data_IF_657391117556
#
_entry.id   IF_657391117556
#
_cell.length_a   1.000
_cell.length_b   1.000
_cell.length_c   1.000
_cell.angle_alpha   90.00
_cell.angle_beta   90.00
_cell.angle_gamma   90.00
#
_symmetry.space_group_name_H-M   'P 1'
#
loop_
_entity.id
_entity.type
_entity.pdbx_description
1 polymer ?
#
# COMPACT_ATOMS: atom_id res chain seq x y z
N UNK A 1 -4.26 -2.65 23.05
CA UNK A 1 -3.76 -2.97 21.36
C UNK A 1 -4.85 -3.72 20.58
N UNK A 2 -4.58 -3.63 19.48
CA UNK A 2 -5.93 -3.63 18.45
C UNK A 2 -6.14 -5.70 17.97
N UNK A 3 -4.99 -6.15 18.18
CA UNK A 3 -5.57 -7.24 18.09
C UNK A 3 -5.73 -8.47 19.73
N UNK A 4 -5.86 -7.79 20.51
CA UNK A 4 -5.55 -8.39 21.89
C UNK A 4 -4.38 -9.07 22.58
N UNK A 5 -4.62 -9.86 23.14
CA UNK A 5 -3.51 -9.83 24.23
C UNK A 5 -2.59 -10.98 23.57
N UNK A 6 -3.06 -11.89 22.94
CA UNK A 6 -2.72 -13.06 22.44
C UNK A 6 -2.01 -12.92 21.34
N UNK A 7 -1.66 -11.76 20.91
CA UNK A 7 -1.05 -10.40 19.88
C UNK A 7 0.14 -10.18 20.13
N UNK A 8 0.54 -10.42 21.32
CA UNK A 8 1.51 -9.03 21.69
C UNK A 8 2.81 -9.19 20.94
N UNK A 9 2.98 -10.34 20.43
CA UNK A 9 4.79 -10.95 20.12
C UNK A 9 4.12 -11.86 18.62
N UNK A 10 3.07 -10.89 18.14
CA UNK A 10 2.67 -11.58 16.61
C UNK A 10 3.99 -11.20 15.57
N UNK A 11 4.66 -9.96 15.38
CA UNK A 11 5.39 -9.62 14.40
C UNK A 11 6.67 -10.01 14.78
N UNK A 12 6.70 -9.97 16.06
CA UNK A 12 8.48 -11.03 15.93
C UNK A 12 8.41 -12.11 16.00
N UNK A 13 7.12 -12.72 16.31
CA UNK A 13 7.49 -14.57 16.14
C UNK A 13 7.12 -14.44 14.66
N UNK A 14 5.71 -13.91 13.84
CA UNK A 14 6.42 -13.61 12.26
C UNK A 14 7.75 -13.52 12.09
N UNK A 15 8.40 -12.60 12.26
CA UNK A 15 9.84 -12.03 11.69
C UNK A 15 10.74 -13.43 11.85
N UNK A 16 10.71 -14.09 13.39
CA UNK A 16 11.65 -15.25 13.89
C UNK A 16 11.24 -16.23 12.79
N UNK A 17 9.82 -16.70 12.71
CA UNK A 17 9.58 -17.91 11.37
C UNK A 17 9.81 -17.22 10.51
N UNK A 18 9.56 -16.51 9.53
CA UNK A 18 9.81 -16.42 8.32
C UNK A 18 10.62 -15.69 7.68
N UNK A 19 11.36 -14.60 8.87
CA UNK A 19 12.22 -13.62 7.81
C UNK A 19 11.42 -12.31 7.81
N UNK A 20 12.45 -11.05 7.70
CA UNK A 20 11.79 -9.96 7.21
C UNK A 20 11.84 -10.01 6.34
N UNK A 21 11.48 -8.83 5.01
CA UNK A 21 11.07 -8.45 4.01
C UNK A 21 11.96 -8.91 2.70
N UNK A 22 13.34 -8.41 3.39
CA UNK A 22 14.94 -8.35 2.78
C UNK A 22 14.77 -9.82 2.49
N UNK A 23 14.94 -10.90 3.67
CA UNK A 23 15.23 -11.75 3.27
C UNK A 23 13.75 -12.56 2.59
N UNK A 24 13.25 -12.20 2.72
CA UNK A 24 11.99 -13.17 1.96
C UNK A 24 12.21 -13.02 0.39
N UNK A 25 12.55 -11.90 0.01
CA UNK A 25 12.57 -11.27 -1.12
C UNK A 25 13.63 -11.83 -2.07
N UNK A 26 14.80 -11.82 -1.07
CA UNK A 26 16.24 -12.09 -1.20
C UNK A 26 15.83 -14.31 -1.62
N UNK A 27 15.37 -14.79 -0.93
CA UNK A 27 14.78 -16.48 -1.02
C UNK A 27 13.90 -16.40 -2.35
N UNK A 28 12.93 -15.74 -3.07
CA UNK A 28 12.03 -15.92 -3.62
C UNK A 28 11.93 -15.13 -4.64
N UNK A 29 12.42 -13.73 -4.96
CA UNK A 29 11.97 -12.89 -6.03
C UNK A 29 13.00 -12.10 -6.49
N UNK A 30 14.15 -12.34 -6.17
CA UNK A 30 15.51 -11.71 -6.43
C UNK A 30 15.88 -12.14 -7.63
N UNK A 31 16.07 -13.33 -7.61
CA UNK A 31 16.26 -14.34 -8.89
C UNK A 31 15.77 -13.89 -10.18
N UNK A 32 14.59 -13.83 -9.90
CA UNK A 32 13.53 -13.58 -11.11
C UNK A 32 13.02 -12.46 -11.39
N UNK A 33 13.11 -11.46 -10.48
CA UNK A 33 13.38 -10.02 -10.82
C UNK A 33 13.93 -9.22 -9.84
N UNK A 34 15.00 -9.19 -10.19
CA UNK A 34 15.89 -8.15 -9.48
C UNK A 34 15.39 -6.80 -8.98
N UNK A 35 16.05 -6.31 -7.37
CA UNK A 35 15.63 -5.21 -7.54
C UNK A 35 16.47 -4.12 -7.68
N UNK A 36 16.01 -3.50 -8.63
CA UNK A 36 16.50 -2.04 -9.61
C UNK A 36 15.60 -0.81 -8.78
N UNK A 37 16.30 0.62 -9.26
CA UNK A 37 16.13 1.57 -9.06
C UNK A 37 15.20 2.00 -7.72
N UNK A 38 14.03 2.15 -7.67
CA UNK A 38 12.94 2.84 -6.08
C UNK A 38 13.11 1.86 -5.23
N UNK A 39 12.98 0.57 -6.02
CA UNK A 39 12.84 -0.76 -5.18
C UNK A 39 14.03 -1.71 -4.85
N UNK A 40 14.78 -0.50 -4.03
CA UNK A 40 16.12 -0.91 -2.85
C UNK A 40 15.89 -0.33 -1.34
N UNK A 41 16.50 -1.36 -0.75
CA UNK A 41 16.25 -1.74 0.90
C UNK A 41 16.37 -0.09 0.86
N UNK A 42 15.77 0.58 1.93
CA UNK A 42 16.02 1.28 2.62
C UNK A 42 17.36 1.40 4.05
N UNK A 43 18.15 1.51 4.29
CA UNK A 43 19.37 1.24 4.39
C UNK A 43 19.36 2.41 5.61
N UNK A 44 18.46 3.40 5.55
CA UNK A 44 18.71 4.67 6.50
C UNK A 44 19.18 5.60 5.82
N UNK A 45 19.63 6.01 4.57
CA UNK A 45 20.00 6.87 3.70
C UNK A 45 18.97 7.98 2.94
N UNK A 46 17.70 7.15 2.70
CA UNK A 46 16.87 8.55 1.88
C UNK A 46 15.38 8.60 3.00
N UNK A 47 15.51 7.80 4.08
CA UNK A 47 14.38 8.04 4.68
C UNK A 47 12.61 7.65 3.48
N UNK A 48 12.83 6.72 2.15
CA UNK A 48 11.85 6.84 1.97
C UNK A 48 11.51 5.46 2.01
N UNK A 49 10.28 4.90 1.79
CA UNK A 49 9.08 3.91 1.50
C UNK A 49 8.56 4.35 0.35
N UNK A 50 8.59 3.69 -0.85
CA UNK A 50 8.31 3.32 -2.05
C UNK A 50 7.30 2.59 -2.10
N UNK A 51 5.62 2.72 -1.73
CA UNK A 51 5.03 2.29 -2.30
C UNK A 51 5.06 2.10 -4.16
N UNK A 52 4.52 0.96 -4.64
CA UNK A 52 4.06 0.64 -5.88
C UNK A 52 2.89 1.89 -6.24
N UNK A 53 3.28 2.64 -7.12
CA UNK A 53 2.77 4.08 -7.50
C UNK A 53 0.90 3.43 -7.40
N UNK A 54 -0.22 3.58 -7.20
CA UNK A 54 -1.63 3.56 -7.46
C UNK A 54 -1.45 4.11 -8.41
N UNK A 55 -2.21 3.74 -9.61
CA UNK A 55 -2.54 4.07 -10.67
C UNK A 55 -1.99 3.65 -11.85
N UNK A 56 -2.40 4.51 -12.91
CA UNK A 56 -1.58 4.72 -14.23
C UNK A 56 -0.53 5.76 -14.40
N UNK A 57 1.16 5.37 -14.77
CA UNK A 57 2.14 6.62 -14.96
C UNK A 57 1.97 6.81 -15.95
N UNK A 58 1.69 6.28 -17.19
CA UNK A 58 1.31 7.25 -18.56
C UNK A 58 0.29 7.92 -18.75
N UNK A 59 -0.80 8.30 -17.81
CA UNK A 59 -1.58 9.33 -17.09
C UNK A 59 -1.71 10.61 -16.95
N UNK A 60 -1.03 11.39 -17.24
CA UNK A 60 -1.16 12.60 -16.67
C UNK A 60 -2.47 13.30 -15.66
N UNK A 61 -2.95 12.85 -15.31
CA UNK A 61 -3.97 13.67 -14.09
C UNK A 61 -4.05 15.23 -14.01
N UNK A 62 -4.76 15.56 -13.95
CA UNK A 62 -4.94 17.28 -13.59
C UNK A 62 -3.84 17.47 -12.12
N UNK A 63 -3.08 18.16 -12.51
CA UNK A 63 -1.78 18.38 -11.54
C UNK A 63 -3.09 18.79 -10.34
N UNK A 64 -2.67 17.99 -8.93
CA UNK A 64 -3.15 18.60 -7.48
C UNK A 64 -3.16 20.10 -7.45
N UNK A 65 -4.39 20.64 -7.35
CA UNK A 65 -4.64 22.09 -6.97
C UNK A 65 -3.66 22.23 -5.59
N UNK A 66 -2.85 23.03 -6.32
CA UNK A 66 -1.51 23.59 -5.34
C UNK A 66 -2.55 24.28 -3.59
N UNK A 67 -3.82 24.86 -3.72
CA UNK A 67 -4.32 25.57 -3.03
C UNK A 67 -5.02 24.75 -2.13
N UNK A 68 -4.53 23.56 -1.27
CA UNK A 68 -5.19 23.15 0.01
C UNK A 68 -6.07 22.17 -0.48
N UNK A 69 -5.43 21.22 -0.60
CA UNK A 69 -5.81 20.02 -0.71
C UNK A 69 -6.70 19.15 0.36
N UNK A 70 -6.13 19.49 1.19
CA UNK A 70 -6.66 18.78 2.78
C UNK A 70 -7.78 20.08 3.52
N UNK A 71 -7.59 21.31 2.85
CA UNK A 71 -9.28 22.03 3.27
C UNK A 71 -10.60 21.76 2.20
N UNK A 72 -9.78 21.26 1.32
CA UNK A 72 -10.90 20.31 0.27
C UNK A 72 -11.34 19.64 0.54
N UNK A 73 -10.96 18.52 1.42
CA UNK A 73 -11.21 17.21 2.06
C UNK A 73 -11.82 17.66 3.48
N UNK A 74 -11.63 18.49 3.73
CA UNK A 74 -12.55 18.66 5.44
C UNK A 74 -13.72 18.96 4.98
N UNK A 75 -13.95 19.99 3.86
CA UNK A 75 -14.91 21.01 3.76
C UNK A 75 -15.81 19.84 2.91
N UNK A 76 -15.69 18.71 2.19
CA UNK A 76 -16.56 18.09 1.89
C UNK A 76 -17.06 17.06 2.63
N UNK A 77 -16.00 16.80 3.82
CA UNK A 77 -16.68 15.77 4.83
C UNK A 77 -16.34 14.33 4.74
N UNK A 78 -15.50 13.99 3.29
CA UNK A 78 -15.11 12.76 3.32
C UNK A 78 -13.71 12.58 2.14
N UNK A 79 -12.64 11.73 2.69
CA UNK A 79 -11.94 11.33 1.84
C UNK A 79 -12.96 10.35 0.39
N UNK A 80 -11.52 11.21 -0.87
CA UNK A 80 -11.72 10.01 -1.70
C UNK A 80 -10.84 9.72 -2.40
N UNK A 81 -10.70 7.96 -2.53
CA UNK A 81 -9.76 7.55 -2.68
C UNK A 81 -9.83 6.95 -4.11
N UNK A 82 -8.56 6.70 -5.24
CA UNK A 82 -8.51 6.19 -5.93
C UNK A 82 -8.25 4.33 -5.55
N UNK A 83 -9.28 3.40 -6.31
CA UNK A 83 -8.49 2.16 -5.83
C UNK A 83 -9.10 1.74 -7.45
N UNK A 84 -8.08 0.71 -7.53
CA UNK A 84 -8.02 0.24 -8.98
C UNK A 84 -8.32 -1.56 -8.58
N UNK A 85 -8.89 -2.02 -9.88
CA UNK A 85 -9.49 -3.37 -9.72
C UNK A 85 -8.65 -4.17 -9.52
N UNK A 86 -8.03 -5.02 -8.55
CA UNK A 86 -7.32 -5.79 -8.48
C UNK A 86 -7.83 -6.99 -7.63
N UNK A 87 -7.67 -8.32 -8.11
CA UNK A 87 -7.95 -9.39 -7.33
C UNK A 87 -7.85 -9.59 -6.07
N UNK A 88 -8.54 -9.65 -4.71
CA UNK A 88 -7.97 -9.73 -3.20
C UNK A 88 -7.92 -8.21 -2.72
N UNK A 89 -7.05 -7.17 -3.02
CA UNK A 89 -7.14 -6.13 -3.07
C UNK A 89 -8.51 -4.78 -3.00
N UNK A 90 -8.94 -5.22 -4.02
CA UNK A 90 -10.12 -4.34 -4.82
C UNK A 90 -10.87 -4.92 -5.54
N UNK A 91 -12.42 -5.52 -5.06
CA UNK A 91 -13.22 -5.98 -5.93
C UNK A 91 -14.44 -5.09 -5.86
N UNK A 92 -14.73 -4.94 -6.94
CA UNK A 92 -16.41 -4.84 -7.61
C UNK A 92 -17.30 -5.63 -7.68
N UNK A 93 -18.08 -5.55 -7.06
CA UNK A 93 -19.86 -6.25 -6.76
C UNK A 93 -20.39 -5.09 -7.98
N UNK A 94 -20.72 -6.09 -9.29
CA UNK A 94 -21.02 -5.01 -10.55
C UNK A 94 -22.48 -5.43 -10.50
N UNK A 95 -23.01 -6.18 -9.48
CA UNK A 95 -24.49 -6.17 -9.16
C UNK A 95 -25.36 -5.25 -8.25
N UNK A 96 -24.46 -4.69 -7.48
CA UNK A 96 -24.41 -3.63 -6.46
C UNK A 96 -23.42 -2.05 -6.48
N UNK A 97 -22.79 -2.51 -7.09
CA UNK A 97 -21.84 -1.18 -7.30
C UNK A 97 -20.70 -1.07 -6.45
N UNK A 98 -20.89 -1.93 -5.08
CA UNK A 98 -20.12 -1.77 -4.05
C UNK A 98 -18.35 -2.56 -3.76
N UNK A 99 -17.52 -1.48 -3.39
CA UNK A 99 -16.08 -1.86 -3.25
C UNK A 99 -15.97 -2.45 -2.11
N UNK A 100 -15.01 -3.47 -1.89
CA UNK A 100 -14.73 -4.52 -1.30
C UNK A 100 -13.12 -4.85 -1.39
N UNK A 101 -12.52 -5.10 -0.09
CA UNK A 101 -10.94 -5.69 -0.09
C UNK A 101 -10.45 -4.80 0.34
N UNK A 102 -8.54 -4.98 0.73
CA UNK A 102 -8.10 -4.26 1.70
C UNK A 102 -7.43 -2.93 1.09
N UNK A 103 -7.51 -2.68 0.07
CA UNK A 103 -7.40 -1.15 -0.91
C UNK A 103 -8.84 -0.07 -0.21
N UNK A 104 -9.95 -0.70 0.07
CA UNK A 104 -11.19 -0.10 0.31
C UNK A 104 -11.12 0.31 2.22
N UNK A 105 -10.65 -0.90 2.59
CA UNK A 105 -10.46 -0.59 3.73
C UNK A 105 -9.24 0.38 4.31
N UNK A 106 -8.22 0.31 3.96
CA UNK A 106 -7.28 1.39 4.37
C UNK A 106 -7.67 2.60 3.78
N UNK A 107 -8.89 3.21 3.28
CA UNK A 107 -8.92 4.26 2.66
C UNK A 107 -9.40 5.32 3.37
#
# INVERSE_FOLDING_TARGET
>A
QIYGPDYEDAFINIIQSVGNYAEVFERHLESLSPRSTVNRLNAGDTGLMYPFPFGDLSTAGVEPNSTHTLRIVQERGFLRCGVARRPFFANLDAGIGAWSGFDVDFC
#
